data_IF_560693340470
#
_entry.id   IF_560693340470
#
_cell.length_a   1.000
_cell.length_b   1.000
_cell.length_c   1.000
_cell.angle_alpha   90.00
_cell.angle_beta   90.00
_cell.angle_gamma   90.00
#
_symmetry.space_group_name_H-M   'P 1'
#
loop_
_entity.id
_entity.type
_entity.pdbx_description
1 polymer ?
#
# COMPACT_ATOMS: atom_id res chain seq x y z
N UNK A 1 -9.57 -20.22 32.50
CA UNK A 1 -9.99 -18.95 32.65
C UNK A 1 -9.71 -18.44 31.47
N UNK A 2 -10.22 -17.62 30.45
CA UNK A 2 -10.24 -17.65 29.42
C UNK A 2 -9.14 -16.71 29.06
N UNK A 3 -8.12 -17.05 27.94
CA UNK A 3 -7.04 -15.67 27.46
C UNK A 3 -7.31 -14.27 27.23
N UNK A 4 -7.05 -13.36 28.17
CA UNK A 4 -7.38 -12.02 28.28
C UNK A 4 -6.65 -11.91 26.92
N UNK A 5 -6.39 -12.68 25.89
CA UNK A 5 -5.69 -11.39 24.57
C UNK A 5 -6.96 -10.69 23.67
N UNK A 6 -7.17 -9.26 24.37
CA UNK A 6 -7.99 -8.18 24.03
C UNK A 6 -7.18 -8.02 22.91
N UNK A 7 -7.78 -8.24 21.54
CA UNK A 7 -7.11 -7.86 20.72
C UNK A 7 -6.77 -6.38 20.11
N UNK A 8 -6.27 -5.78 20.96
CA UNK A 8 -4.85 -4.75 20.44
C UNK A 8 -5.06 -4.29 19.16
N UNK A 9 -6.25 -2.98 18.74
CA UNK A 9 -6.68 -3.05 17.62
C UNK A 9 -6.28 -3.26 16.84
N UNK A 10 -6.47 -3.86 15.07
CA UNK A 10 -5.30 -4.65 14.24
C UNK A 10 -5.42 -3.61 13.44
N UNK A 11 -3.90 -3.01 13.21
CA UNK A 11 -3.41 -2.29 13.03
C UNK A 11 -3.48 -2.59 11.22
N UNK A 12 -4.05 -1.55 10.56
CA UNK A 12 -4.12 -1.51 9.23
C UNK A 12 -2.62 -2.39 8.22
N UNK A 13 -3.22 -2.81 7.59
CA UNK A 13 -1.90 -3.83 6.76
C UNK A 13 -1.66 -3.34 5.21
N UNK A 14 -0.78 -2.64 5.05
CA UNK A 14 -0.87 -2.04 3.66
C UNK A 14 0.27 -2.48 3.16
N UNK A 15 -0.42 -3.11 1.47
CA UNK A 15 0.67 -3.95 1.29
C UNK A 15 1.60 -3.47 -0.41
N UNK A 16 2.83 -3.21 -0.78
CA UNK A 16 2.90 -2.99 -1.85
C UNK A 16 3.14 -4.02 -2.64
N UNK A 17 2.93 -4.59 -3.55
CA UNK A 17 3.43 -5.02 -4.53
C UNK A 17 3.78 -4.60 -5.84
N UNK A 18 5.05 -4.96 -5.87
CA UNK A 18 6.18 -4.25 -6.80
C UNK A 18 6.68 -5.06 -8.06
N UNK A 19 7.12 -4.46 -9.22
CA UNK A 19 8.30 -4.92 -10.06
C UNK A 19 9.92 -4.70 -9.32
N UNK A 20 10.39 -6.07 -9.21
CA UNK A 20 11.84 -5.61 -8.25
C UNK A 20 12.97 -5.28 -9.59
N UNK A 21 12.63 -5.72 -10.41
CA UNK A 21 13.24 -5.96 -11.49
C UNK A 21 13.73 -4.58 -12.34
N UNK A 22 12.45 -3.89 -11.89
CA UNK A 22 11.86 -2.40 -13.14
C UNK A 22 12.56 -1.13 -12.08
N UNK A 23 13.96 -0.11 -12.41
CA UNK A 23 14.03 0.55 -11.95
C UNK A 23 13.22 1.51 -11.62
N UNK A 24 12.76 1.71 -12.22
CA UNK A 24 11.78 3.25 -12.25
C UNK A 24 10.63 2.57 -10.89
N UNK A 25 9.91 1.29 -10.87
CA UNK A 25 9.08 0.86 -10.72
C UNK A 25 9.50 0.71 -8.54
N UNK A 26 10.60 0.34 -8.57
CA UNK A 26 11.43 -0.02 -7.74
C UNK A 26 11.50 1.42 -6.65
N UNK A 27 11.88 2.20 -7.35
CA UNK A 27 12.03 3.59 -6.98
C UNK A 27 11.10 4.28 -6.32
N UNK A 28 9.64 4.53 -7.00
CA UNK A 28 8.09 4.42 -6.73
C UNK A 28 7.78 4.02 -5.54
N UNK A 29 7.87 2.36 -5.47
CA UNK A 29 7.12 1.44 -4.18
C UNK A 29 8.06 2.19 -3.03
N UNK A 30 9.39 2.64 -3.05
CA UNK A 30 10.23 3.20 -1.60
C UNK A 30 9.64 5.05 -1.38
N UNK A 31 9.11 5.35 -2.59
CA UNK A 31 8.44 7.13 -2.47
C UNK A 31 6.85 6.65 -1.46
N UNK A 32 6.24 5.71 -1.99
CA UNK A 32 4.86 5.21 -1.72
C UNK A 32 4.95 4.95 -0.47
N UNK A 33 5.88 3.79 -0.13
CA UNK A 33 6.30 3.26 1.47
C UNK A 33 6.63 4.14 2.52
N UNK A 34 7.38 5.46 1.78
CA UNK A 34 7.67 6.17 3.04
C UNK A 34 6.81 7.13 3.12
N UNK A 35 5.71 7.44 2.22
CA UNK A 35 4.31 9.02 2.27
C UNK A 35 3.60 7.47 3.41
N UNK A 36 3.35 6.48 2.88
CA UNK A 36 2.14 5.89 3.85
C UNK A 36 2.81 5.57 5.62
N UNK A 37 4.43 4.86 5.84
CA UNK A 37 4.54 5.15 6.75
C UNK A 37 4.42 6.69 7.59
N UNK A 38 4.82 7.52 6.77
CA UNK A 38 4.42 9.15 7.62
C UNK A 38 3.20 9.46 7.92
N UNK A 39 2.28 9.14 7.12
CA UNK A 39 0.80 9.44 7.34
C UNK A 39 0.35 8.47 7.96
N UNK A 40 0.47 7.33 8.01
CA UNK A 40 0.02 6.22 8.94
C UNK A 40 1.18 5.08 10.17
N UNK A 41 1.60 5.83 10.57
CA UNK A 41 2.15 5.46 11.74
C UNK A 41 2.20 4.23 12.17
N UNK A 42 0.79 3.93 12.46
CA UNK A 42 0.19 2.15 13.04
C UNK A 42 -0.20 1.85 12.24
N UNK A 43 -0.01 1.70 10.72
CA UNK A 43 -0.33 0.67 10.26
C UNK A 43 0.77 -0.05 9.64
N UNK A 44 1.12 -1.27 9.46
CA UNK A 44 2.07 -2.30 9.15
C UNK A 44 1.55 -1.78 7.59
N UNK A 45 3.45 -1.75 6.68
CA UNK A 45 3.24 -1.25 5.66
C UNK A 45 4.52 -1.77 5.24
N UNK A 46 4.32 -2.94 4.09
CA UNK A 46 5.25 -3.90 3.63
C UNK A 46 5.48 -3.29 1.94
N UNK A 47 6.76 -4.02 1.05
CA UNK A 47 6.81 -4.01 0.00
C UNK A 47 7.42 -5.69 -0.30
N UNK A 48 6.62 -6.18 -1.52
CA UNK A 48 6.23 -7.30 -1.36
C UNK A 48 6.90 -7.70 -3.08
N UNK A 49 7.92 -8.44 -3.50
CA UNK A 49 7.89 -8.84 -5.05
C UNK A 49 6.65 -9.22 -5.80
N UNK A 50 6.30 -8.56 -6.74
CA UNK A 50 5.32 -9.20 -7.72
C UNK A 50 5.70 -9.25 -8.80
N UNK A 51 4.68 -9.42 -9.91
CA UNK A 51 4.72 -9.58 -11.86
C UNK A 51 5.61 -8.51 -12.28
N UNK A 52 6.74 -9.01 -13.26
CA UNK A 52 7.20 -7.95 -14.19
C UNK A 52 6.19 -6.87 -14.43
N UNK A 53 6.54 -5.76 -14.17
CA UNK A 53 6.05 -4.38 -14.80
C UNK A 53 4.73 -3.99 -13.85
N UNK A 54 4.55 -4.96 -12.71
CA UNK A 54 3.44 -4.85 -11.38
C UNK A 54 3.35 -3.64 -10.67
N UNK A 55 2.66 -2.78 -10.22
CA UNK A 55 2.78 -1.91 -9.17
C UNK A 55 1.67 -2.08 -8.70
N UNK A 56 1.11 -2.45 -7.14
CA UNK A 56 -0.63 -2.51 -7.07
C UNK A 56 -0.20 -2.28 -5.40
N UNK A 57 -1.15 -1.69 -4.77
CA UNK A 57 -1.15 -1.49 -3.61
C UNK A 57 -2.32 -1.56 -2.72
N UNK A 58 -2.53 -2.61 -1.98
CA UNK A 58 -3.51 -2.85 -1.21
C UNK A 58 -3.77 -2.99 0.44
N UNK A 59 -4.36 -2.52 0.82
CA UNK A 59 -4.73 -2.35 2.34
C UNK A 59 -5.93 -2.99 2.85
N UNK A 60 -5.73 -3.98 3.72
CA UNK A 60 -6.63 -4.55 4.23
C UNK A 60 -7.24 -5.91 3.25
N UNK A 61 -6.76 -6.09 2.63
CA UNK A 61 -7.46 -6.94 1.79
C UNK A 61 -8.09 -6.57 0.27
N UNK A 62 -8.18 -5.23 0.23
CA UNK A 62 -8.72 -4.19 -0.57
C UNK A 62 -7.34 -3.68 -1.64
N UNK A 63 -7.23 -3.93 -2.70
CA UNK A 63 -7.16 -2.78 -3.57
C UNK A 63 -7.06 -1.74 -4.02
N UNK A 64 -6.60 -0.61 -3.31
CA UNK A 64 -6.81 1.04 -3.55
C UNK A 64 -5.72 1.82 -4.84
N UNK A 65 -4.46 0.96 -5.62
CA UNK A 65 -3.88 1.59 -6.61
C UNK A 65 -3.96 0.07 -7.23
N UNK A 66 -3.75 0.11 -8.20
CA UNK A 66 -3.39 -0.87 -9.51
C UNK A 66 -2.75 0.13 -11.05
N UNK A 67 -1.52 -0.14 -10.64
CA UNK A 67 -1.19 1.03 -12.17
C UNK A 67 -1.06 -0.05 -13.59
N UNK A 68 -1.81 -1.58 -13.32
CA UNK A 68 -2.25 -1.90 -14.83
C UNK A 68 -3.30 -1.24 -15.23
N UNK A 69 -3.86 -0.99 -14.53
CA UNK A 69 -5.36 -0.97 -14.09
C UNK A 69 -5.82 0.71 -15.00
N UNK A 70 -4.61 1.12 -15.49
CA UNK A 70 -4.98 2.51 -16.41
C UNK A 70 -5.26 2.08 -17.82
N UNK A 71 -5.22 3.12 -18.85
CA UNK A 71 -5.43 3.04 -20.35
C UNK A 71 -3.65 3.16 -20.97
N UNK A 72 -3.15 3.98 -19.65
CA UNK A 72 -1.95 4.60 -19.99
C UNK A 72 -1.59 4.16 -18.88
N UNK A 73 -0.74 2.93 -18.18
CA UNK A 73 -0.15 3.05 -17.08
C UNK A 73 0.96 4.12 -16.91
N UNK A 74 0.71 4.61 -15.07
CA UNK A 74 1.13 5.89 -14.72
C UNK A 74 1.76 5.37 -13.08
N UNK A 75 2.54 5.80 -12.31
CA UNK A 75 2.64 6.39 -11.03
C UNK A 75 1.72 7.02 -10.48
N UNK A 76 1.38 6.69 -9.25
CA UNK A 76 0.44 7.50 -8.25
C UNK A 76 1.20 9.08 -7.88
N UNK A 77 0.26 10.20 -7.59
CA UNK A 77 0.50 11.13 -7.98
C UNK A 77 0.90 11.05 -6.54
N UNK A 78 1.30 11.97 -5.70
CA UNK A 78 1.79 12.52 -4.18
C UNK A 78 0.22 12.47 -3.78
N UNK A 79 0.19 11.73 -2.19
CA UNK A 79 -1.00 11.63 -1.38
C UNK A 79 -2.13 11.07 -2.60
N UNK A 80 -2.20 10.26 -3.40
CA UNK A 80 -3.15 10.11 -4.37
C UNK A 80 -3.70 8.60 -3.36
N UNK A 81 -2.41 7.72 -3.22
CA UNK A 81 -2.89 6.85 -2.65
C UNK A 81 -3.61 6.97 -1.07
N UNK A 82 -2.48 7.59 -0.30
CA UNK A 82 -3.40 8.46 0.94
C UNK A 82 -4.23 8.96 0.92
N UNK A 83 -5.17 9.47 -0.23
CA UNK A 83 -6.34 10.06 -0.38
C UNK A 83 -7.36 8.94 -0.39
N UNK A 84 -6.96 7.59 -1.43
CA UNK A 84 -7.49 6.86 -2.03
C UNK A 84 -7.97 6.00 -0.50
N UNK A 85 -7.07 5.55 0.35
CA UNK A 85 -7.27 4.40 1.66
C UNK A 85 -8.09 5.38 2.27
N UNK A 86 -7.91 6.95 2.66
CA UNK A 86 -8.80 7.98 3.59
C UNK A 86 -10.19 7.43 3.18
N UNK A 87 -10.32 7.90 2.03
CA UNK A 87 -11.62 7.26 1.52
C UNK A 87 -12.53 6.16 1.78
N UNK A 88 -11.84 4.99 1.38
CA UNK A 88 -11.87 3.74 1.61
C UNK A 88 -12.47 3.09 2.57
N UNK A 89 -11.58 3.98 3.87
CA UNK A 89 -11.61 3.16 5.37
C UNK A 89 -12.42 4.12 5.91
N UNK A 90 -12.77 5.23 5.20
CA UNK A 90 -13.50 6.83 6.17
C UNK A 90 -12.61 6.97 7.35
N UNK A 91 -11.58 7.44 7.37
CA UNK A 91 -10.32 7.83 8.36
C UNK A 91 -10.20 9.26 8.09
#
# INVERSE_FOLDING_TARGET
>A
MILKYFMKGSSMQIKISYCNICPKITAESLSVEEELKKTFPDAKVSREVGEKGSFVVNADGKVVYDYNSFERPRFPEKNEIVTAIKKDFNL
#
